data_IF_121916877554
#
_entry.id   IF_121916877554
#
_cell.length_a   1.000
_cell.length_b   1.000
_cell.length_c   1.000
_cell.angle_alpha   90.00
_cell.angle_beta   90.00
_cell.angle_gamma   90.00
#
_symmetry.space_group_name_H-M   'P 1'
#
loop_
_entity.id
_entity.type
_entity.pdbx_description
1 polymer ?
#
# COMPACT_ATOMS: atom_id res chain seq x y z
N UNK A 1 -9.96 -24.09 22.37
CA UNK A 1 -9.76 -24.07 21.21
C UNK A 1 -9.73 -22.92 20.89
N UNK A 2 -8.87 -22.26 20.03
CA UNK A 2 -8.16 -21.08 20.11
C UNK A 2 -8.79 -20.64 18.08
N UNK A 3 -8.92 -19.42 18.26
CA UNK A 3 -10.12 -19.13 17.07
C UNK A 3 -9.05 -17.77 16.49
N UNK A 4 -9.01 -18.27 15.37
CA UNK A 4 -8.12 -16.59 14.35
C UNK A 4 -9.29 -16.29 13.28
N UNK A 5 -8.68 -15.35 12.82
CA UNK A 5 -9.23 -14.42 11.99
C UNK A 5 -9.72 -15.53 10.62
N UNK A 6 -9.07 -16.39 10.54
CA UNK A 6 -9.34 -17.62 9.70
C UNK A 6 -10.57 -18.18 9.61
N UNK A 7 -11.14 -18.25 10.30
CA UNK A 7 -12.34 -18.84 10.76
C UNK A 7 -13.35 -17.91 10.71
N UNK A 8 -13.30 -16.85 10.46
CA UNK A 8 -14.44 -15.65 9.89
C UNK A 8 -14.69 -15.97 8.42
N UNK A 9 -16.07 -16.69 8.72
CA UNK A 9 -17.34 -16.49 7.48
C UNK A 9 -17.34 -14.97 6.63
N UNK A 10 -16.77 -14.89 5.50
CA UNK A 10 -17.13 -13.87 5.13
C UNK A 10 -17.72 -13.58 3.77
N UNK A 11 -18.22 -12.80 3.05
CA UNK A 11 -19.10 -12.67 1.52
C UNK A 11 -17.99 -12.58 0.97
N UNK A 12 -18.09 -12.83 -0.56
CA UNK A 12 -17.60 -13.29 -1.38
C UNK A 12 -16.73 -11.57 -2.00
N UNK A 13 -17.18 -10.39 -1.29
CA UNK A 13 -16.26 -9.61 -1.77
C UNK A 13 -15.35 -9.13 -0.77
N UNK A 14 -14.89 -9.59 0.34
CA UNK A 14 -14.11 -9.63 1.82
C UNK A 14 -12.76 -10.61 1.47
N UNK A 15 -11.68 -10.02 1.54
CA UNK A 15 -10.64 -11.09 1.59
C UNK A 15 -10.17 -10.42 3.20
N UNK A 16 -9.68 -11.88 3.82
CA UNK A 16 -8.74 -11.54 5.05
C UNK A 16 -7.14 -11.40 4.53
N UNK A 17 -6.65 -10.69 4.90
CA UNK A 17 -5.22 -10.53 4.18
C UNK A 17 -4.43 -11.58 5.70
N UNK A 18 -4.34 -11.43 6.46
CA UNK A 18 -3.95 -11.83 7.69
C UNK A 18 -4.58 -13.17 8.18
N UNK A 19 -4.58 -14.06 7.58
CA UNK A 19 -5.96 -15.47 7.94
C UNK A 19 -5.22 -16.03 9.60
N UNK A 20 -4.03 -16.16 10.12
CA UNK A 20 -3.32 -16.06 11.27
C UNK A 20 -3.69 -15.53 12.18
N UNK A 21 -3.99 -14.46 12.74
CA UNK A 21 -4.46 -13.20 13.31
C UNK A 21 -5.33 -13.92 14.19
N UNK A 22 -4.79 -14.43 15.66
CA UNK A 22 -5.47 -14.64 16.74
C UNK A 22 -6.41 -13.66 17.08
N UNK A 23 -7.53 -14.15 17.31
CA UNK A 23 -9.16 -13.47 18.47
C UNK A 23 -8.97 -13.66 19.18
N UNK A 24 -8.94 -14.96 19.88
CA UNK A 24 -10.02 -15.71 21.13
C UNK A 24 -9.49 -17.27 21.04
N UNK A 25 -9.80 -17.43 22.70
CA UNK A 25 -10.50 -19.15 22.50
C UNK A 25 -11.60 -19.33 23.78
N UNK A 26 -11.83 -20.29 22.68
CA UNK A 26 -13.13 -21.12 23.22
C UNK A 26 -12.77 -21.95 24.42
N UNK A 27 -13.35 -22.32 25.53
CA UNK A 27 -13.54 -23.70 26.27
C UNK A 27 -14.24 -24.87 25.66
N UNK A 28 -13.70 -25.94 26.15
CA UNK A 28 -14.88 -26.55 26.13
C UNK A 28 -16.56 -26.90 26.27
N UNK A 29 -17.15 -27.50 25.96
CA UNK A 29 -18.48 -27.62 25.52
C UNK A 29 -19.47 -25.59 25.79
N UNK A 30 -18.17 -24.84 25.07
CA UNK A 30 -19.14 -23.25 24.46
C UNK A 30 -18.69 -22.98 22.99
N UNK A 31 -19.79 -22.11 22.77
CA UNK A 31 -20.06 -21.58 21.70
C UNK A 31 -20.14 -20.46 21.19
N UNK A 32 -19.72 -19.67 20.37
CA UNK A 32 -19.87 -18.26 20.52
C UNK A 32 -20.12 -17.70 18.92
N UNK A 33 -21.42 -16.64 18.56
CA UNK A 33 -21.37 -16.46 17.36
C UNK A 33 -21.49 -14.86 17.62
N UNK A 34 -21.20 -14.33 16.65
CA UNK A 34 -20.68 -12.86 16.65
C UNK A 34 -20.70 -12.44 15.08
N UNK A 35 -21.59 -11.37 14.95
CA UNK A 35 -22.29 -10.47 13.43
C UNK A 35 -20.94 -9.66 13.43
N UNK A 36 -19.88 -9.12 12.17
CA UNK A 36 -19.21 -8.03 12.39
C UNK A 36 -19.70 -7.21 10.98
N UNK A 37 -19.28 -6.11 10.95
CA UNK A 37 -19.72 -4.74 10.03
C UNK A 37 -18.18 -4.07 9.62
N UNK A 38 -18.02 -4.12 8.30
CA UNK A 38 -16.42 -3.75 7.74
C UNK A 38 -17.24 -2.74 6.66
N UNK A 39 -16.31 -1.88 6.81
CA UNK A 39 -16.76 -0.41 5.73
C UNK A 39 -15.48 0.21 5.11
N UNK A 40 -15.37 0.38 4.01
CA UNK A 40 -14.33 1.23 3.29
C UNK A 40 -14.70 2.41 4.01
N UNK A 41 -13.48 3.01 4.47
CA UNK A 41 -13.38 4.61 4.69
C UNK A 41 -11.91 5.16 4.65
N UNK A 42 -11.71 6.25 5.21
CA UNK A 42 -10.03 7.04 4.88
C UNK A 42 -10.17 7.58 6.92
N UNK A 43 -8.13 6.88 6.93
CA UNK A 43 -7.67 7.93 8.06
C UNK A 43 -8.87 6.60 9.69
N UNK A 44 -8.84 7.43 10.75
CA UNK A 44 -9.29 6.69 11.45
C UNK A 44 -10.55 7.47 11.91
N UNK A 45 -11.63 6.41 12.39
CA UNK A 45 -12.90 7.10 12.69
C UNK A 45 -12.54 6.08 14.63
N UNK A 46 -13.11 7.01 15.62
CA UNK A 46 -13.60 6.48 16.18
C UNK A 46 -14.81 6.12 17.00
N UNK A 47 -14.59 4.60 17.83
CA UNK A 47 -15.74 4.19 18.49
C UNK A 47 -17.26 4.93 18.45
N UNK A 48 -17.06 6.22 19.04
CA UNK A 48 -18.42 7.22 19.19
C UNK A 48 -18.94 7.34 17.93
N UNK A 49 -18.54 8.10 16.96
CA UNK A 49 -18.70 8.00 15.27
C UNK A 49 -19.29 6.31 15.30
N UNK A 50 -18.68 5.56 15.04
CA UNK A 50 -19.27 4.18 14.38
C UNK A 50 -20.87 3.56 14.92
N UNK A 51 -21.62 4.65 16.40
CA UNK A 51 -22.83 3.84 17.01
C UNK A 51 -23.81 4.33 15.80
N UNK A 52 -24.64 3.60 15.81
CA UNK A 52 -25.64 3.41 14.49
C UNK A 52 -27.16 3.67 15.54
N UNK A 53 -27.89 4.73 15.55
CA UNK A 53 -28.95 4.59 16.37
C UNK A 53 -30.14 3.65 15.60
N UNK A 54 -30.66 3.45 16.74
CA UNK A 54 -31.52 1.86 16.06
C UNK A 54 -30.39 1.04 16.36
N UNK A 55 -29.53 0.78 16.61
CA UNK A 55 -28.61 -0.76 16.37
C UNK A 55 -29.49 -1.43 17.67
N UNK A 56 -29.18 -2.87 16.92
CA UNK A 56 -29.28 -4.06 18.12
C UNK A 56 -28.62 -3.80 19.46
N UNK A 57 -29.76 -4.02 20.94
CA UNK A 57 -28.75 -4.27 21.64
C UNK A 57 -27.88 -5.32 21.86
N UNK A 58 -26.71 -5.38 22.57
CA UNK A 58 -25.36 -5.90 22.03
C UNK A 58 -24.55 -5.90 21.08
N UNK A 59 -25.05 -4.51 20.27
CA UNK A 59 -23.68 -3.65 19.40
C UNK A 59 -22.78 -2.98 19.91
N UNK A 60 -21.89 -3.76 19.60
CA UNK A 60 -20.68 -2.49 20.51
C UNK A 60 -19.73 -2.28 19.08
N UNK A 61 -19.77 -0.74 18.97
CA UNK A 61 -19.07 -0.29 18.56
C UNK A 61 -17.62 -0.23 18.54
N UNK A 62 -16.53 -0.10 18.03
CA UNK A 62 -14.91 -0.27 18.04
C UNK A 62 -14.88 0.82 16.74
N UNK A 63 -13.15 1.18 17.21
CA UNK A 63 -12.89 2.14 16.40
C UNK A 63 -12.51 1.46 14.88
N UNK A 64 -12.34 2.43 14.05
CA UNK A 64 -11.61 1.88 12.89
C UNK A 64 -10.72 2.49 12.32
N UNK A 65 -9.76 1.75 12.00
CA UNK A 65 -8.45 2.06 11.36
C UNK A 65 -8.42 1.56 10.10
N UNK A 66 -8.78 2.59 8.76
CA UNK A 66 -8.56 2.74 7.32
C UNK A 66 -7.08 2.81 7.33
N UNK A 67 -6.12 2.45 7.92
CA UNK A 67 -4.91 2.72 7.23
C UNK A 67 -3.69 1.62 7.04
N UNK A 68 -3.59 1.44 5.58
CA UNK A 68 -2.77 0.08 5.50
C UNK A 68 -1.41 0.31 5.23
N UNK A 69 -0.98 1.61 5.41
CA UNK A 69 0.43 2.01 5.44
C UNK A 69 0.90 2.13 7.06
N UNK A 70 2.12 1.54 8.03
CA UNK A 70 2.09 1.13 8.87
C UNK A 70 3.41 2.61 8.86
N UNK A 71 4.40 2.45 8.20
CA UNK A 71 5.56 3.05 8.01
C UNK A 71 5.75 3.70 6.53
N UNK A 72 6.50 4.70 6.69
CA UNK A 72 7.32 5.40 5.70
C UNK A 72 8.52 6.27 6.37
N UNK A 73 9.58 5.46 5.38
CA UNK A 73 10.67 6.39 5.33
C UNK A 73 11.23 6.93 4.22
N UNK A 74 11.92 8.02 4.66
CA UNK A 74 12.49 8.40 3.42
C UNK A 74 13.97 8.70 3.40
N UNK A 75 14.89 8.87 2.15
CA UNK A 75 15.85 9.43 2.44
C UNK A 75 16.37 9.78 1.09
N UNK A 76 16.94 10.89 1.26
CA UNK A 76 17.38 11.99 0.04
C UNK A 76 19.06 11.86 0.07
N UNK A 77 19.87 11.40 -0.65
CA UNK A 77 21.37 11.16 -1.48
C UNK A 77 21.57 12.05 -2.75
N UNK A 78 22.72 12.60 -2.82
CA UNK A 78 23.55 13.00 -3.74
C UNK A 78 23.81 11.72 -4.89
N UNK A 79 23.22 11.68 -6.19
CA UNK A 79 23.24 11.07 -7.53
C UNK A 79 24.30 11.37 -8.40
N UNK A 80 25.11 10.62 -9.04
CA UNK A 80 25.75 11.29 -10.02
C UNK A 80 25.15 9.91 -11.14
N UNK A 81 24.77 10.38 -12.34
CA UNK A 81 23.86 10.03 -13.57
C UNK A 81 24.93 10.34 -14.79
N UNK A 82 24.98 9.05 -15.61
CA UNK A 82 26.07 9.31 -16.89
C UNK A 82 27.24 10.26 -16.74
N UNK A 83 27.37 10.90 -15.50
CA UNK A 83 29.05 12.32 -15.39
C UNK A 83 28.18 13.44 -14.70
N UNK A 84 26.57 13.71 -14.65
CA UNK A 84 26.45 14.79 -13.77
C UNK A 84 25.96 14.12 -12.45
N UNK A 85 26.32 15.14 -11.53
CA UNK A 85 26.25 15.13 -10.13
C UNK A 85 25.48 16.50 -9.78
N UNK A 86 24.66 16.59 -10.34
CA UNK A 86 23.46 17.54 -9.69
C UNK A 86 22.17 16.85 -9.31
N UNK A 87 21.78 16.00 -9.81
CA UNK A 87 20.73 14.80 -9.22
C UNK A 87 20.78 14.46 -7.74
N UNK A 88 19.48 14.24 -7.64
CA UNK A 88 19.87 13.54 -5.89
C UNK A 88 18.44 12.64 -6.38
N UNK A 89 19.01 11.17 -5.49
CA UNK A 89 18.59 10.24 -5.58
C UNK A 89 17.31 10.24 -4.43
N UNK A 90 16.14 9.95 -4.74
CA UNK A 90 15.27 9.76 -3.39
C UNK A 90 14.78 7.88 -2.96
N UNK A 91 14.97 7.76 -1.91
CA UNK A 91 15.36 6.41 -1.77
C UNK A 91 13.89 6.39 -0.75
N UNK A 92 12.46 5.06 -0.95
CA UNK A 92 11.35 5.74 -0.41
C UNK A 92 11.28 4.28 0.64
N UNK A 93 11.12 3.93 1.82
CA UNK A 93 10.80 2.28 2.40
C UNK A 93 9.58 2.28 2.66
N UNK A 94 8.48 1.86 2.61
CA UNK A 94 7.17 1.61 2.87
C UNK A 94 6.62 0.78 3.12
N UNK A 95 6.65 0.25 4.29
CA UNK A 95 5.86 -1.05 4.76
C UNK A 95 4.14 -0.79 5.14
N UNK A 96 3.74 -2.35 4.70
CA UNK A 96 1.92 -2.08 4.64
C UNK A 96 1.52 -3.25 5.52
N UNK A 97 0.63 -3.45 5.42
CA UNK A 97 -0.61 -4.74 6.54
C UNK A 97 -0.68 -5.80 5.63
N UNK A 98 -0.52 -5.61 3.58
CA UNK A 98 -0.82 -6.47 2.71
C UNK A 98 -2.09 -6.23 1.97
N UNK A 99 -2.82 -5.15 2.78
CA UNK A 99 -4.27 -5.31 1.86
C UNK A 99 -4.11 -4.33 1.38
N UNK A 100 -3.14 -3.39 0.50
CA UNK A 100 -2.70 -2.40 -0.38
C UNK A 100 -0.96 -3.07 -0.77
N UNK A 101 -0.87 -2.93 -1.79
CA UNK A 101 1.09 -3.13 -2.24
C UNK A 101 1.74 -2.24 -2.18
N UNK A 102 2.61 -1.66 -1.66
CA UNK A 102 3.60 -0.34 -1.64
C UNK A 102 3.49 0.41 -2.72
N UNK A 103 3.74 -0.36 -4.06
CA UNK A 103 3.94 0.34 -5.10
C UNK A 103 2.69 1.36 -5.83
N UNK A 104 1.42 0.32 -5.44
CA UNK A 104 0.39 1.04 -5.33
C UNK A 104 -0.29 2.24 -4.35
N UNK A 105 0.23 1.93 -3.23
CA UNK A 105 0.01 3.00 -2.15
C UNK A 105 0.70 4.26 -2.63
N UNK A 106 2.18 4.06 -3.10
CA UNK A 106 2.46 5.15 -3.84
C UNK A 106 2.05 5.41 -4.67
N UNK A 107 1.68 4.66 -5.56
CA UNK A 107 0.46 5.58 -6.84
C UNK A 107 -0.37 6.22 -6.84
N UNK A 108 -1.14 5.99 -5.79
CA UNK A 108 -2.34 6.20 -4.83
C UNK A 108 -2.22 7.86 -4.49
N UNK A 109 -0.79 7.73 -3.29
CA UNK A 109 -0.63 8.62 -2.62
C UNK A 109 -0.19 9.67 -3.52
N UNK A 110 0.53 9.81 -4.94
CA UNK A 110 1.27 10.87 -5.75
C UNK A 110 -0.37 11.13 -6.42
N UNK A 111 -1.30 10.65 -7.33
CA UNK A 111 -2.40 11.17 -7.66
C UNK A 111 -3.19 11.82 -6.45
N UNK A 112 -3.56 11.47 -5.19
CA UNK A 112 -4.25 12.75 -4.65
C UNK A 112 -3.16 14.08 -4.00
N UNK A 113 -1.82 13.52 -4.29
CA UNK A 113 -1.55 14.84 -4.08
C UNK A 113 -0.89 15.61 -5.60
N UNK A 114 -1.18 15.12 -6.89
CA UNK A 114 -1.68 16.23 -7.90
C UNK A 114 -2.98 16.40 -8.00
N UNK A 115 -3.81 15.94 -7.49
CA UNK A 115 -5.57 16.10 -7.70
C UNK A 115 -5.69 17.22 -6.75
N UNK A 116 -4.86 17.34 -5.66
CA UNK A 116 -5.14 18.57 -4.98
C UNK A 116 -4.27 19.86 -5.37
N UNK A 117 -2.73 19.91 -5.99
CA UNK A 117 -2.16 21.02 -6.73
C UNK A 117 -3.05 21.42 -7.64
N UNK A 118 -3.90 20.42 -8.57
CA UNK A 118 -4.43 20.95 -9.61
C UNK A 118 -5.25 22.12 -9.56
N UNK A 119 -6.43 22.37 -7.83
CA UNK A 119 -7.03 23.52 -7.59
C UNK A 119 -6.02 24.50 -7.60
N UNK A 120 -4.90 24.36 -7.43
CA UNK A 120 -4.06 25.82 -7.91
C UNK A 120 -3.42 25.99 -9.20
N UNK A 121 -3.94 25.20 -9.95
CA UNK A 121 -3.48 25.42 -11.46
C UNK A 121 -4.37 25.72 -12.00
N UNK A 122 -5.82 25.58 -11.41
CA UNK A 122 -6.71 26.53 -12.16
C UNK A 122 -7.20 27.39 -11.70
N UNK A 123 -6.26 27.85 -10.80
CA UNK A 123 -6.33 30.02 -10.10
C UNK A 123 -5.69 30.58 -11.23
N UNK A 124 -5.29 30.40 -12.07
CA UNK A 124 -4.00 31.07 -13.32
C UNK A 124 -4.23 30.61 -14.89
N UNK A 125 -4.78 31.38 -15.58
CA UNK A 125 -4.88 31.14 -17.11
C UNK A 125 -3.71 30.93 -17.90
N UNK A 126 -2.96 31.70 -17.00
CA UNK A 126 -1.39 31.54 -17.68
C UNK A 126 -0.77 30.19 -16.98
N UNK A 127 -0.98 29.59 -15.85
CA UNK A 127 -0.37 28.29 -15.17
C UNK A 127 -1.38 27.10 -15.85
N UNK A 128 -2.40 26.93 -16.47
CA UNK A 128 -3.21 26.52 -17.28
C UNK A 128 -2.70 26.14 -18.74
N UNK A 129 -2.35 26.85 -18.84
CA UNK A 129 -1.38 27.39 -21.06
C UNK A 129 -0.26 27.33 -20.98
N UNK A 130 0.08 27.24 -19.61
CA UNK A 130 1.94 26.52 -19.91
C UNK A 130 2.24 25.18 -20.18
N UNK A 131 2.84 24.90 -21.02
CA UNK A 131 3.67 23.49 -21.37
C UNK A 131 4.33 23.49 -20.32
N UNK A 132 4.20 22.20 -19.29
CA UNK A 132 4.69 21.62 -18.72
C UNK A 132 6.33 20.74 -19.58
N UNK A 133 7.64 21.03 -18.92
CA UNK A 133 8.41 20.23 -19.64
C UNK A 133 8.31 18.54 -18.84
N UNK A 134 7.32 18.31 -18.86
CA UNK A 134 7.31 16.61 -18.09
C UNK A 134 8.32 15.89 -19.28
N UNK A 135 9.82 15.56 -19.42
CA UNK A 135 10.05 15.09 -20.54
C UNK A 135 9.74 13.60 -19.32
N UNK A 136 8.86 12.75 -20.26
CA UNK A 136 8.76 11.18 -20.32
C UNK A 136 9.92 10.94 -21.13
N UNK A 137 10.80 10.70 -19.63
CA UNK A 137 11.98 9.56 -20.08
C UNK A 137 11.53 8.53 -19.98
N UNK A 138 10.98 8.02 -20.61
CA UNK A 138 10.28 6.60 -21.01
C UNK A 138 12.03 5.70 -20.20
N UNK A 139 11.51 5.40 -18.67
CA UNK A 139 12.46 4.44 -18.26
C UNK A 139 11.97 2.80 -18.66
N UNK A 140 12.95 3.06 -19.94
CA UNK A 140 12.82 1.49 -20.29
C UNK A 140 13.88 1.11 -19.58
N UNK A 141 12.81 0.12 -18.79
CA UNK A 141 13.27 -0.72 -17.68
C UNK A 141 14.33 -1.76 -18.82
N UNK A 142 15.80 -1.74 -18.75
CA UNK A 142 16.64 -2.78 -19.71
C UNK A 142 16.37 -3.74 -18.04
N UNK A 143 15.47 -4.66 -18.02
CA UNK A 143 15.44 -5.51 -17.52
C UNK A 143 16.36 -6.70 -17.96
N UNK A 144 17.26 -6.46 -18.04
CA UNK A 144 18.78 -6.80 -18.95
C UNK A 144 19.66 -7.76 -17.55
N UNK A 145 19.42 -6.99 -16.62
CA UNK A 145 20.39 -7.08 -15.29
C UNK A 145 19.59 -8.83 -14.13
N UNK A 146 18.45 -9.33 -14.39
CA UNK A 146 17.87 -10.77 -14.07
C UNK A 146 18.48 -12.13 -14.65
N UNK A 147 18.65 -11.94 -16.16
CA UNK A 147 19.24 -12.66 -16.40
C UNK A 147 20.45 -13.79 -15.79
N UNK A 148 19.85 -15.04 -15.28
CA UNK A 148 21.40 -15.82 -14.56
C UNK A 148 22.25 -16.21 -15.89
N UNK A 149 22.90 -15.95 -14.88
CA UNK A 149 24.71 -16.26 -16.22
C UNK A 149 24.21 -17.88 -16.49
N UNK A 150 23.14 -18.71 -16.28
CA UNK A 150 22.98 -19.80 -17.17
C UNK A 150 22.27 -19.59 -18.42
N UNK A 151 21.98 -18.44 -19.00
CA UNK A 151 21.26 -18.78 -20.11
C UNK A 151 21.95 -17.58 -21.51
N UNK A 152 23.61 -17.57 -21.11
CA UNK A 152 24.77 -17.47 -21.65
C UNK A 152 25.37 -18.17 -21.89
N UNK A 153 25.07 -18.54 -23.49
CA UNK A 153 26.10 -19.47 -24.14
C UNK A 153 27.45 -19.62 -24.11
N UNK A 154 28.13 -19.55 -23.36
CA UNK A 154 29.44 -19.22 -23.41
C UNK A 154 30.22 -20.67 -23.13
N UNK A 155 31.28 -20.53 -25.09
CA UNK A 155 32.00 -21.91 -24.62
C UNK A 155 32.91 -21.84 -23.54
N UNK A 156 33.36 -23.27 -23.56
CA UNK A 156 33.86 -23.66 -22.07
C UNK A 156 35.44 -23.14 -21.45
N UNK A 157 35.73 -22.32 -22.75
CA UNK A 157 36.87 -21.54 -22.48
C UNK A 157 36.40 -20.59 -21.45
N UNK A 158 35.69 -20.05 -20.80
CA UNK A 158 36.06 -18.52 -19.97
C UNK A 158 35.28 -19.30 -18.72
N UNK A 159 35.73 -20.41 -18.54
CA UNK A 159 35.36 -21.12 -16.88
C UNK A 159 36.59 -20.68 -16.17
N UNK A 160 37.53 -20.66 -17.14
CA UNK A 160 39.16 -20.80 -16.21
C UNK A 160 39.93 -20.06 -16.73
N UNK A 161 39.49 -18.54 -15.86
CA UNK A 161 40.87 -17.54 -16.20
C UNK A 161 40.49 -17.01 -15.06
#
# INVERSE_FOLDING_TARGET
MDVTAGDILTDSDIEIVNKDHYLFSIAEGHSMRAVMTVKKGYGYVPADENKVDGAPIGTIAVDSIYTPVSKVNYQVEPARVGGDSSYDKLTLEITTNGTIVSDEALSLSAKILTDHLNLFVDLSEVAAEAETLVVKDEVKTERVLDKIIEEMDFSVRAYNG
#
